data_IF_982158525424
#
_entry.id   IF_982158525424
#
_cell.length_a   1.000
_cell.length_b   1.000
_cell.length_c   1.000
_cell.angle_alpha   90.00
_cell.angle_beta   90.00
_cell.angle_gamma   90.00
#
_symmetry.space_group_name_H-M   'P 1'
#
loop_
_entity.id
_entity.type
_entity.pdbx_description
1 polymer ?
#
# COMPACT_ATOMS: atom_id res chain seq x y z
N UNK A 1 20.66 8.55 -1.55
CA UNK A 1 19.63 9.26 -2.12
C UNK A 1 18.25 7.66 -2.36
N UNK A 2 17.42 7.39 -1.59
CA UNK A 2 16.45 6.06 -2.12
C UNK A 2 15.45 7.25 -2.80
N UNK A 3 14.55 6.87 -3.96
CA UNK A 3 14.16 7.35 -5.15
C UNK A 3 13.81 8.74 -4.99
N UNK A 4 14.93 9.73 -4.84
CA UNK A 4 15.22 10.54 -5.64
C UNK A 4 15.21 11.62 -3.62
N UNK A 5 15.34 11.05 -2.97
CA UNK A 5 14.63 11.84 -1.15
C UNK A 5 16.42 12.74 -1.74
N UNK A 6 15.72 13.38 -0.96
CA UNK A 6 17.20 13.98 -0.17
C UNK A 6 17.26 13.82 1.58
N UNK A 7 18.29 13.27 2.37
CA UNK A 7 17.85 12.79 3.55
C UNK A 7 18.71 13.97 4.29
N UNK A 8 18.49 14.54 5.69
CA UNK A 8 18.77 15.57 5.98
C UNK A 8 19.89 14.87 7.47
N UNK A 9 21.01 14.63 7.88
CA UNK A 9 21.30 14.20 9.03
C UNK A 9 20.48 14.25 10.55
N UNK A 10 19.90 13.36 11.25
CA UNK A 10 19.20 13.90 12.33
C UNK A 10 20.00 14.49 13.68
N UNK A 11 19.64 16.02 13.91
CA UNK A 11 20.43 16.13 15.00
C UNK A 11 20.59 15.20 16.27
N UNK A 12 21.46 15.53 17.12
CA UNK A 12 21.63 14.48 18.07
C UNK A 12 21.17 15.18 19.01
N UNK A 13 20.58 16.22 19.30
CA UNK A 13 19.58 16.90 19.94
C UNK A 13 18.14 16.22 20.00
N UNK A 14 17.88 15.41 18.86
CA UNK A 14 16.57 14.92 18.88
C UNK A 14 16.44 13.44 18.97
N UNK A 15 17.30 12.75 19.48
CA UNK A 15 17.85 11.49 20.04
C UNK A 15 18.31 10.56 21.09
N UNK A 16 17.84 9.85 21.54
CA UNK A 16 18.87 9.07 22.51
C UNK A 16 19.53 8.03 22.05
N UNK A 17 20.54 8.02 21.91
CA UNK A 17 21.07 6.61 21.83
C UNK A 17 22.38 5.64 22.74
N UNK A 18 22.85 4.98 22.95
CA UNK A 18 23.07 4.32 24.09
C UNK A 18 24.96 4.21 22.85
N UNK A 19 25.87 4.92 24.10
CA UNK A 19 27.13 4.70 23.05
C UNK A 19 27.98 2.90 23.07
N UNK A 20 27.12 1.85 23.68
CA UNK A 20 27.40 0.77 23.75
C UNK A 20 26.29 -0.46 24.13
N UNK A 21 26.04 -1.43 23.78
CA UNK A 21 25.67 -2.75 23.84
C UNK A 21 26.22 -3.50 24.90
N UNK A 22 25.99 -4.49 25.49
CA UNK A 22 26.73 -5.65 25.45
C UNK A 22 25.88 -6.96 25.64
N UNK A 23 26.27 -7.94 24.54
CA UNK A 23 25.37 -9.05 24.80
C UNK A 23 25.40 -9.55 25.61
N UNK A 24 24.81 -10.29 26.56
CA UNK A 24 24.70 -10.73 28.16
C UNK A 24 25.37 -12.10 27.42
N UNK A 25 26.36 -12.93 28.80
CA UNK A 25 26.60 -14.30 28.98
C UNK A 25 25.67 -14.99 28.33
N UNK A 26 25.95 -15.89 27.38
CA UNK A 26 24.47 -17.04 26.89
C UNK A 26 23.46 -16.63 26.16
N UNK A 27 24.12 -15.05 25.81
CA UNK A 27 22.63 -14.80 24.99
C UNK A 27 23.44 -14.92 23.44
N UNK A 28 22.64 -14.70 22.40
CA UNK A 28 22.93 -14.80 20.69
C UNK A 28 22.60 -13.32 20.62
N UNK A 29 21.85 -12.45 21.22
CA UNK A 29 21.40 -10.60 20.56
C UNK A 29 21.55 -10.11 21.57
N UNK A 30 21.55 -8.61 21.08
CA UNK A 30 20.97 -7.37 22.58
C UNK A 30 20.26 -6.34 21.33
N UNK A 31 19.16 -5.90 21.86
CA UNK A 31 18.52 -4.53 21.20
C UNK A 31 19.27 -3.78 21.48
N UNK A 32 19.52 -2.68 21.03
CA UNK A 32 20.12 -1.33 20.74
C UNK A 32 19.00 -0.82 20.83
N UNK A 33 18.43 0.57 22.29
CA UNK A 33 17.87 1.26 22.11
C UNK A 33 17.68 2.23 21.56
N UNK A 34 16.78 2.72 20.40
CA UNK A 34 16.73 4.15 20.05
C UNK A 34 15.42 5.26 20.15
N UNK A 35 15.50 5.94 21.16
CA UNK A 35 15.04 6.95 21.43
C UNK A 35 14.57 8.26 20.68
N UNK A 36 13.73 8.43 20.30
CA UNK A 36 13.41 10.09 19.50
C UNK A 36 13.17 10.84 20.56
N UNK A 37 13.38 11.86 20.58
CA UNK A 37 12.88 13.10 21.25
C UNK A 37 12.19 13.72 20.29
N UNK A 38 11.56 15.00 20.59
CA UNK A 38 10.41 15.66 20.01
C UNK A 38 11.45 16.31 18.65
N UNK A 39 10.86 15.68 17.32
CA UNK A 39 11.81 16.22 16.48
C UNK A 39 10.59 17.27 15.50
N UNK A 40 11.00 18.40 15.31
CA UNK A 40 10.90 19.58 14.41
C UNK A 40 11.15 19.49 12.80
N UNK A 41 10.15 19.18 11.84
CA UNK A 41 10.75 19.08 10.46
C UNK A 41 9.98 20.61 9.59
N UNK A 42 11.04 20.91 8.92
CA UNK A 42 10.34 21.46 7.98
C UNK A 42 9.48 21.20 6.65
N UNK A 43 8.69 21.43 5.96
CA UNK A 43 8.22 21.29 5.14
C UNK A 43 8.93 20.32 3.70
N UNK A 44 8.45 19.16 3.81
CA UNK A 44 9.65 18.21 2.95
C UNK A 44 10.73 17.66 3.37
N UNK A 45 10.97 17.91 4.75
CA UNK A 45 12.05 17.36 5.05
C UNK A 45 12.01 15.78 5.88
N UNK A 46 12.95 15.04 5.60
CA UNK A 46 12.95 13.93 5.82
C UNK A 46 14.57 13.82 6.71
N UNK A 47 14.72 13.08 7.64
CA UNK A 47 15.80 12.56 8.61
C UNK A 47 16.61 11.57 8.49
N UNK A 48 17.92 11.46 8.51
CA UNK A 48 17.93 9.73 8.26
C UNK A 48 19.06 9.87 9.65
N UNK A 49 19.37 8.84 10.75
CA UNK A 49 20.01 8.56 11.30
C UNK A 49 20.96 7.02 11.14
N UNK A 50 22.23 7.09 10.16
CA UNK A 50 22.74 6.45 10.11
C UNK A 50 23.60 6.13 11.17
N UNK A 51 23.56 4.31 11.55
CA UNK A 51 24.17 4.06 12.95
C UNK A 51 25.43 2.64 12.38
N UNK A 52 26.33 2.83 13.05
CA UNK A 52 27.45 1.72 12.73
C UNK A 52 27.77 1.33 13.92
N UNK A 53 27.87 -0.18 13.98
CA UNK A 53 28.35 -0.74 14.90
C UNK A 53 29.76 -0.98 15.06
N UNK A 54 30.31 0.01 16.11
CA UNK A 54 32.11 -0.61 16.37
C UNK A 54 32.52 -1.48 17.19
N UNK A 55 32.93 -3.39 16.61
CA UNK A 55 33.15 -4.06 17.67
C UNK A 55 34.73 -4.04 17.92
N UNK A 56 35.18 -4.40 18.90
CA UNK A 56 36.69 -5.06 19.29
C UNK A 56 36.57 -6.61 18.36
N UNK A 57 35.60 -7.09 18.39
CA UNK A 57 35.94 -8.65 18.10
C UNK A 57 35.72 -8.84 16.29
N UNK A 58 36.66 -9.42 15.52
CA UNK A 58 37.10 -9.14 14.30
C UNK A 58 36.12 -9.88 13.64
N UNK A 59 34.82 -10.48 14.01
CA UNK A 59 33.76 -11.19 13.03
C UNK A 59 32.97 -10.60 12.92
N UNK A 60 32.90 -9.34 12.89
CA UNK A 60 31.49 -8.63 11.93
C UNK A 60 31.70 -8.88 10.62
N UNK A 61 30.30 -9.30 10.02
CA UNK A 61 30.48 -9.98 8.70
C UNK A 61 29.99 -8.41 8.03
N UNK A 62 30.71 -8.22 6.71
CA UNK A 62 30.36 -6.90 6.15
C UNK A 62 29.39 -7.12 5.87
N UNK A 63 28.88 -5.55 5.99
CA UNK A 63 27.73 -4.73 5.21
C UNK A 63 26.59 -5.10 6.14
N UNK A 64 26.66 -6.14 7.44
CA UNK A 64 25.91 -6.19 8.34
C UNK A 64 25.85 -5.00 9.91
N UNK A 65 26.78 -4.65 9.78
CA UNK A 65 27.29 -3.76 10.83
C UNK A 65 27.00 -2.24 10.81
N UNK A 66 26.55 -1.86 10.05
CA UNK A 66 25.16 -0.59 9.40
C UNK A 66 24.03 -0.75 9.04
N UNK A 67 23.03 0.05 9.85
CA UNK A 67 21.87 0.66 9.82
C UNK A 67 21.11 2.03 9.44
N UNK A 68 20.35 2.46 8.68
CA UNK A 68 20.10 3.88 8.62
C UNK A 68 18.53 3.59 8.97
N UNK A 69 18.36 4.95 9.67
CA UNK A 69 17.06 4.19 10.73
C UNK A 69 16.23 6.28 9.95
N UNK A 70 15.53 5.99 8.69
CA UNK A 70 14.51 6.67 8.07
C UNK A 70 13.48 7.74 9.69
N UNK A 71 13.67 8.90 9.46
CA UNK A 71 12.63 9.65 10.34
C UNK A 71 11.81 11.01 9.67
N UNK A 72 10.73 10.50 9.57
CA UNK A 72 9.72 11.18 8.79
C UNK A 72 8.56 11.70 9.30
N UNK A 73 8.17 13.20 8.84
CA UNK A 73 7.20 13.44 9.59
C UNK A 73 5.67 12.74 9.55
N UNK A 74 5.33 12.59 10.55
CA UNK A 74 4.02 11.74 10.81
C UNK A 74 2.74 12.71 9.68
N UNK A 75 2.16 11.95 8.26
CA UNK A 75 1.67 13.21 7.69
C UNK A 75 0.28 12.49 7.91
N UNK A 76 -0.67 14.16 8.64
CA UNK A 76 -2.08 13.63 9.10
C UNK A 76 -2.92 13.73 7.77
N UNK A 77 -3.56 12.72 7.36
CA UNK A 77 -4.19 13.08 6.16
C UNK A 77 -6.09 12.90 6.69
N UNK A 78 -6.82 12.90 5.98
CA UNK A 78 -8.07 12.83 6.08
C UNK A 78 -8.30 11.75 5.30
N UNK A 79 -9.24 11.14 6.25
CA UNK A 79 -9.95 9.73 5.37
C UNK A 79 -11.08 9.94 5.89
N UNK A 80 -12.14 9.41 4.42
CA UNK A 80 -13.48 9.63 4.15
C UNK A 80 -13.66 8.31 5.37
N UNK A 81 -14.87 8.93 6.08
CA UNK A 81 -15.63 7.68 7.25
C UNK A 81 -16.83 7.28 6.25
N UNK A 82 -16.82 5.98 6.51
CA UNK A 82 -17.71 5.20 5.68
C UNK A 82 -18.73 4.61 6.58
N UNK A 83 -19.83 4.50 7.05
CA UNK A 83 -21.15 4.51 8.42
C UNK A 83 -22.53 4.01 7.97
N UNK A 84 -22.58 4.26 6.71
CA UNK A 84 -24.32 3.92 6.15
C UNK A 84 -23.51 2.42 5.27
N UNK A 85 -24.69 1.84 5.02
CA UNK A 85 -25.41 0.72 4.12
C UNK A 85 -25.65 1.38 2.80
N UNK A 86 -25.19 2.17 2.35
CA UNK A 86 -25.40 2.92 1.18
C UNK A 86 -24.03 2.88 0.14
N UNK A 87 -23.91 2.80 -0.77
CA UNK A 87 -22.94 2.69 -1.90
C UNK A 87 -23.09 4.37 -2.16
N UNK A 88 -21.85 4.40 -2.32
CA UNK A 88 -21.44 5.90 -2.85
C UNK A 88 -20.85 5.82 -4.73
N UNK A 89 -21.87 6.45 -5.33
CA UNK A 89 -21.54 6.15 -6.62
C UNK A 89 -21.47 7.48 -7.61
N UNK A 90 -20.28 7.29 -7.98
CA UNK A 90 -19.45 8.40 -8.78
C UNK A 90 -20.09 8.28 -10.67
N UNK A 91 -20.23 9.02 -11.51
CA UNK A 91 -20.71 8.81 -12.61
C UNK A 91 -19.62 9.67 -13.91
N UNK A 92 -19.18 9.39 -14.70
CA UNK A 92 -18.51 10.09 -15.61
C UNK A 92 -19.88 10.32 -16.15
N UNK A 93 -19.29 11.72 -17.36
CA UNK A 93 -20.65 12.24 -18.24
C UNK A 93 -20.98 10.93 -19.58
N UNK A 94 -19.59 10.33 -19.97
CA UNK A 94 -20.32 8.99 -20.65
C UNK A 94 -19.29 7.71 -20.60
N UNK A 95 -19.50 6.83 -20.61
CA UNK A 95 -18.85 6.02 -20.70
C UNK A 95 -17.30 5.92 -21.58
N UNK A 96 -16.25 5.76 -21.01
CA UNK A 96 -15.19 5.51 -21.59
C UNK A 96 -14.48 4.11 -21.64
N UNK A 97 -13.37 4.23 -22.96
CA UNK A 97 -12.70 2.96 -23.19
C UNK A 97 -11.12 3.18 -22.90
N UNK A 98 -11.11 2.33 -22.37
CA UNK A 98 -9.70 2.17 -21.33
C UNK A 98 -9.03 1.06 -21.71
N UNK A 99 -7.85 1.50 -22.73
CA UNK A 99 -6.58 -0.08 -23.45
C UNK A 99 -6.13 -0.71 -21.95
N UNK A 100 -5.78 0.48 -20.76
CA UNK A 100 -4.97 -0.50 -19.63
C UNK A 100 -5.31 0.58 -18.66
N UNK A 101 -5.56 0.24 -17.61
CA UNK A 101 -6.29 1.05 -16.31
C UNK A 101 -5.41 0.12 -15.29
N UNK A 102 -5.14 1.55 -13.80
CA UNK A 102 -4.57 1.22 -12.41
C UNK A 102 -5.49 1.64 -11.83
N UNK A 103 -5.90 0.93 -10.94
CA UNK A 103 -7.12 1.26 -9.42
C UNK A 103 -6.34 0.93 -8.24
N UNK A 104 -6.17 1.88 -7.12
CA UNK A 104 -6.22 2.45 -6.11
C UNK A 104 -6.69 2.79 -5.53
N UNK A 105 -6.64 2.00 -4.04
CA UNK A 105 -7.49 2.64 -3.11
C UNK A 105 -7.17 2.21 -1.55
N UNK A 106 -7.23 2.85 -0.55
CA UNK A 106 -6.41 2.79 0.77
C UNK A 106 -7.30 2.55 1.79
N UNK A 107 -7.83 1.37 2.38
CA UNK A 107 -8.51 1.40 3.39
C UNK A 107 -8.40 0.94 4.68
N UNK A 108 -9.37 1.29 5.73
CA UNK A 108 -9.05 0.77 6.89
C UNK A 108 -10.74 0.11 7.75
N UNK A 109 -10.58 -0.91 7.98
CA UNK A 109 -12.27 -1.44 8.33
C UNK A 109 -12.46 -2.03 9.43
N UNK A 110 -12.91 -2.15 10.50
CA UNK A 110 -13.07 -2.81 11.60
C UNK A 110 -13.67 -4.19 11.48
N UNK A 111 -14.43 -4.55 9.76
CA UNK A 111 -14.38 -5.95 9.31
C UNK A 111 -13.66 -6.20 8.30
N UNK A 112 -12.51 -6.57 7.71
CA UNK A 112 -11.99 -6.12 6.34
C UNK A 112 -12.25 -6.78 5.21
N UNK A 113 -13.62 -7.56 5.42
CA UNK A 113 -14.53 -8.60 4.92
C UNK A 113 -15.30 -7.55 4.08
N UNK A 114 -15.44 -7.99 2.58
CA UNK A 114 -16.70 -7.43 1.51
C UNK A 114 -15.77 -6.24 0.30
N UNK A 115 -16.49 -6.09 -0.54
CA UNK A 115 -16.33 -5.39 -1.68
C UNK A 115 -15.75 -3.65 -1.19
N UNK A 116 -14.42 -3.85 -2.25
CA UNK A 116 -14.23 -2.23 -2.17
C UNK A 116 -14.45 -1.26 -2.81
N UNK A 117 -14.78 -1.82 -3.92
CA UNK A 117 -15.39 -0.79 -5.11
C UNK A 117 -16.03 -1.50 -6.20
N UNK A 118 -16.56 -1.10 -7.10
CA UNK A 118 -17.10 -1.55 -8.41
C UNK A 118 -17.49 -0.61 -9.87
N UNK A 119 -17.44 -1.05 -10.96
CA UNK A 119 -17.83 -0.42 -11.89
C UNK A 119 -19.07 0.15 -12.25
N UNK A 120 -19.23 1.06 -12.74
CA UNK A 120 -20.36 1.84 -13.44
C UNK A 120 -20.78 1.76 -14.41
N UNK A 121 -21.60 1.95 -15.15
CA UNK A 121 -22.58 2.38 -16.39
C UNK A 121 -22.46 3.08 -16.83
N UNK A 122 -23.03 3.86 -17.98
CA UNK A 122 -23.84 5.70 -17.97
C UNK A 122 -24.26 4.58 -18.94
N UNK A 123 -24.06 3.70 -19.96
CA UNK A 123 -24.68 3.43 -21.09
C UNK A 123 -25.40 1.65 -20.57
N UNK A 124 -25.48 1.18 -21.61
CA UNK A 124 -25.58 -0.36 -21.21
C UNK A 124 -24.60 -0.88 -20.59
N UNK A 125 -24.61 -1.73 -19.48
CA UNK A 125 -23.80 -2.78 -19.14
C UNK A 125 -22.97 -3.68 -19.94
N UNK A 126 -21.66 -3.86 -19.38
CA UNK A 126 -20.65 -4.66 -19.92
C UNK A 126 -20.06 -5.67 -18.86
N UNK A 127 -20.32 -6.56 -19.08
CA UNK A 127 -19.97 -7.58 -17.82
C UNK A 127 -18.21 -8.18 -17.76
N UNK A 128 -17.80 -7.66 -18.87
CA UNK A 128 -16.74 -7.92 -19.35
C UNK A 128 -15.60 -7.13 -18.58
N UNK A 129 -16.44 -5.87 -18.47
CA UNK A 129 -15.73 -4.46 -18.22
C UNK A 129 -16.21 -4.30 -16.42
N UNK A 130 -16.43 -5.27 -15.93
CA UNK A 130 -16.76 -5.28 -14.45
C UNK A 130 -15.39 -5.35 -13.70
N UNK A 131 -14.98 -4.57 -12.47
CA UNK A 131 -14.34 -4.33 -11.59
C UNK A 131 -14.79 -4.52 -10.57
N UNK A 132 -14.53 -5.53 -9.64
CA UNK A 132 -15.02 -5.91 -8.45
C UNK A 132 -14.11 -6.55 -7.23
N UNK A 133 -12.91 -5.82 -6.87
CA UNK A 133 -12.18 -6.35 -5.68
C UNK A 133 -13.31 -6.41 -4.56
N UNK A 134 -13.14 -7.71 -3.52
CA UNK A 134 -13.46 -8.31 -2.96
C UNK A 134 -12.67 -8.83 -1.91
N UNK A 135 -12.23 -8.28 -0.80
CA UNK A 135 -11.70 -8.80 0.50
C UNK A 135 -11.55 -9.47 1.18
N UNK A 136 -11.18 -10.03 2.07
CA UNK A 136 -11.39 -10.60 2.96
C UNK A 136 -10.43 -11.40 3.82
N UNK A 137 -10.84 -11.60 5.32
CA UNK A 137 -9.90 -12.59 5.96
C UNK A 137 -9.40 -14.30 5.74
N UNK A 138 -10.41 -14.28 4.96
CA UNK A 138 -10.58 -16.02 4.82
C UNK A 138 -10.25 -16.33 3.09
N UNK A 139 -9.88 -15.49 2.81
CA UNK A 139 -9.55 -14.89 1.15
C UNK A 139 -10.37 -13.61 0.72
N UNK A 140 -9.93 -13.32 -0.43
CA UNK A 140 -10.12 -12.58 -1.30
C UNK A 140 -10.50 -12.74 -2.95
N UNK A 141 -11.49 -12.09 -3.64
CA UNK A 141 -11.35 -12.36 -4.99
C UNK A 141 -11.33 -11.13 -5.60
N UNK A 142 -11.32 -10.94 -6.75
CA UNK A 142 -11.15 -9.56 -7.52
C UNK A 142 -11.68 -10.64 -9.43
N UNK A 143 -12.82 -9.88 -9.46
CA UNK A 143 -13.85 -9.91 -10.42
C UNK A 143 -13.47 -8.78 -11.56
N UNK A 144 -12.84 -9.48 -12.71
CA UNK A 144 -12.75 -8.18 -14.03
C UNK A 144 -12.66 -9.31 -15.05
N UNK A 145 -13.19 -8.82 -16.62
CA UNK A 145 -12.98 -9.63 -17.29
C UNK A 145 -13.44 -10.48 -18.01
N UNK A 146 -14.76 -10.55 -16.75
CA UNK A 146 -15.60 -12.09 -16.60
C UNK A 146 -15.48 -13.16 -16.23
N UNK A 147 -14.09 -12.87 -15.09
CA UNK A 147 -13.43 -14.15 -14.33
C UNK A 147 -12.91 -13.57 -12.86
N UNK A 148 -13.08 -14.40 -12.29
CA UNK A 148 -12.99 -14.30 -10.51
C UNK A 148 -11.61 -15.13 -10.72
N UNK A 149 -10.92 -14.01 -10.03
CA UNK A 149 -9.51 -14.17 -9.91
C UNK A 149 -9.47 -14.24 -7.92
N UNK A 150 -9.18 -15.78 -7.63
CA UNK A 150 -8.90 -16.03 -6.10
C UNK A 150 -7.73 -15.68 -5.79
N UNK A 151 -7.70 -15.43 -4.42
CA UNK A 151 -6.68 -15.34 -3.60
C UNK A 151 -6.77 -15.67 -1.99
N UNK A 152 -6.07 -16.66 -2.13
CA UNK A 152 -6.16 -17.22 -0.99
C UNK A 152 -5.30 -16.17 0.34
N UNK A 153 -5.73 -16.96 1.84
CA UNK A 153 -5.68 -15.94 3.07
C UNK A 153 -4.23 -16.10 3.13
N UNK A 154 -3.41 -17.02 2.77
CA UNK A 154 -1.99 -17.51 3.00
C UNK A 154 -1.28 -15.89 1.60
N UNK A 155 -1.19 -16.24 0.77
CA UNK A 155 -0.96 -15.31 -0.10
C UNK A 155 -0.81 -13.38 0.25
N UNK A 156 -2.51 -13.00 0.51
CA UNK A 156 -2.47 -12.09 1.36
C UNK A 156 -3.55 -11.90 2.67
N UNK A 157 -2.27 -12.31 3.84
CA UNK A 157 -3.22 -11.99 4.98
C UNK A 157 -3.63 -10.92 5.28
N UNK A 158 -5.16 -10.63 5.54
CA UNK A 158 -5.34 -9.42 6.14
C UNK A 158 -5.74 -9.72 7.63
N UNK A 159 -5.71 -8.06 8.21
CA UNK A 159 -6.72 -8.50 9.83
C UNK A 159 -7.40 -7.08 9.75
N UNK A 160 -8.08 -7.25 10.64
CA UNK A 160 -9.15 -6.04 11.29
C UNK A 160 -8.58 -4.76 11.55
N UNK A 161 -9.11 -3.82 11.29
CA UNK A 161 -8.42 -2.51 12.10
C UNK A 161 -6.86 -1.82 11.53
N UNK A 162 -6.65 -2.25 10.78
CA UNK A 162 -4.82 -2.29 9.80
C UNK A 162 -5.69 -1.24 8.76
N UNK A 163 -4.62 -0.54 7.83
CA UNK A 163 -4.59 0.15 6.70
C UNK A 163 -3.96 -1.08 5.70
N UNK A 164 -4.32 -0.74 5.07
CA UNK A 164 -3.99 -1.48 3.64
C UNK A 164 -3.88 -0.92 2.07
N UNK A 165 -3.49 -0.74 1.24
CA UNK A 165 -3.44 -0.30 0.16
C UNK A 165 -3.57 -1.30 -1.14
N UNK A 166 -4.32 -1.11 -1.95
CA UNK A 166 -4.98 -2.28 -2.64
C UNK A 166 -4.96 -1.43 -3.97
N UNK A 167 -4.06 -2.05 -5.01
CA UNK A 167 -3.63 -1.85 -5.84
C UNK A 167 -4.06 -2.91 -7.40
N UNK A 168 -4.64 -2.55 -7.98
CA UNK A 168 -4.83 -3.07 -9.31
C UNK A 168 -4.65 -2.61 -10.67
N UNK A 169 -4.03 -3.45 -11.41
CA UNK A 169 -3.50 -3.16 -12.39
C UNK A 169 -3.62 -4.15 -14.10
N UNK A 170 -4.67 -3.51 -14.62
CA UNK A 170 -4.73 -4.36 -16.30
C UNK A 170 -3.59 -3.76 -17.16
N UNK A 171 -2.78 -4.05 -17.55
CA UNK A 171 -1.94 -3.86 -18.52
C UNK A 171 -2.03 -4.38 -20.39
N UNK A 172 -3.44 -4.37 -20.42
CA UNK A 172 -4.24 -4.93 -21.59
C UNK A 172 -3.80 -6.50 -21.76
N UNK A 173 -4.01 -7.49 -21.19
CA UNK A 173 -3.85 -8.82 -21.23
C UNK A 173 -4.25 -9.00 -19.74
N UNK A 174 -3.12 -8.88 -18.90
CA UNK A 174 -3.22 -9.22 -17.59
C UNK A 174 -3.43 -8.57 -16.30
N UNK A 175 -4.04 -8.78 -15.51
CA UNK A 175 -4.28 -8.27 -14.18
C UNK A 175 -3.12 -8.78 -12.92
N UNK A 176 -2.62 -7.60 -12.62
CA UNK A 176 -1.70 -7.53 -11.26
C UNK A 176 -2.44 -7.22 -9.85
N UNK A 177 -2.32 -7.37 -8.99
CA UNK A 177 -3.26 -7.56 -7.61
C UNK A 177 -1.60 -7.58 -6.34
N UNK A 178 -1.87 -6.01 -6.40
CA UNK A 178 -1.09 -5.47 -5.50
C UNK A 178 -1.53 -4.96 -3.57
N UNK A 179 -1.28 -5.82 -2.57
CA UNK A 179 -1.07 -5.30 -1.50
C UNK A 179 0.09 -4.59 -0.47
N UNK A 180 -0.03 -3.53 -0.28
CA UNK A 180 0.72 -2.65 0.42
C UNK A 180 2.07 -2.66 -0.54
N UNK A 181 2.01 -2.31 -1.98
CA UNK A 181 3.13 -2.33 -2.62
C UNK A 181 3.51 -3.68 -3.07
N UNK A 182 3.15 -4.64 -2.53
CA UNK A 182 4.07 -5.75 -2.84
C UNK A 182 3.06 -6.41 -3.84
N UNK A 183 3.13 -6.34 -5.05
CA UNK A 183 2.42 -8.02 -6.13
C UNK A 183 1.71 -9.37 -5.52
N UNK A 184 0.93 -9.90 -5.13
CA UNK A 184 0.14 -10.81 -4.81
C UNK A 184 -0.36 -11.64 -5.61
N UNK A 185 -0.75 -11.42 -6.86
CA UNK A 185 -1.10 -11.89 -7.96
C UNK A 185 -1.11 -11.61 -9.73
N UNK A 186 -0.57 -12.25 -10.08
CA UNK A 186 -1.16 -11.66 -11.99
C UNK A 186 -1.00 -12.77 -12.74
N UNK A 187 -2.59 -12.35 -13.14
CA UNK A 187 -3.01 -13.58 -14.11
C UNK A 187 -3.56 -13.20 -15.51
N UNK A 188 -3.68 -13.84 -16.49
CA UNK A 188 -4.16 -13.35 -17.86
C UNK A 188 -5.52 -13.33 -17.38
N UNK A 189 -5.89 -12.32 -17.93
CA UNK A 189 -7.71 -12.00 -18.32
C UNK A 189 -7.62 -11.57 -19.33
N UNK A 190 -9.20 -11.00 -19.99
CA UNK A 190 -9.66 -11.29 -21.29
C UNK A 190 -8.63 -9.88 -21.79
N UNK A 191 -8.27 -9.38 -23.04
CA UNK A 191 -7.74 -8.53 -23.66
C UNK A 191 -8.41 -7.69 -24.20
N UNK A 192 -7.91 -6.37 -24.58
CA UNK A 192 -8.84 -5.37 -24.78
C UNK A 192 -9.37 -4.38 -24.57
N UNK A 193 -10.24 -3.40 -24.91
CA UNK A 193 -10.53 -1.98 -23.95
C UNK A 193 -11.51 -2.47 -22.83
N UNK A 194 -11.62 -1.83 -21.65
CA UNK A 194 -12.65 -1.73 -20.56
C UNK A 194 -13.42 -0.48 -20.82
N UNK A 195 -14.87 -0.79 -21.00
CA UNK A 195 -15.77 -0.05 -21.12
C UNK A 195 -16.20 0.70 -19.50
N UNK A 196 -15.99 1.95 -19.17
CA UNK A 196 -16.39 2.26 -17.55
C UNK A 196 -17.29 3.61 -17.89
N UNK A 197 -18.20 3.49 -17.19
CA UNK A 197 -18.88 4.67 -16.96
C UNK A 197 -18.93 5.29 -15.22
N UNK A 198 -18.33 4.90 -14.70
CA UNK A 198 -17.71 5.53 -13.27
C UNK A 198 -17.41 4.04 -12.17
N UNK A 199 -17.68 4.75 -11.19
CA UNK A 199 -17.68 3.62 -9.67
C UNK A 199 -18.98 4.13 -8.74
N UNK A 200 -18.89 3.07 -8.09
CA UNK A 200 -19.21 2.78 -6.75
C UNK A 200 -18.48 2.45 -5.82
N UNK A 201 -18.66 2.73 -4.70
CA UNK A 201 -17.53 2.46 -3.79
C UNK A 201 -18.47 1.49 -2.13
N UNK A 202 -17.58 1.10 -2.13
CA UNK A 202 -18.49 0.17 -0.82
C UNK A 202 -18.70 0.87 0.37
N UNK A 203 -19.71 0.66 1.17
CA UNK A 203 -20.05 1.27 1.88
C UNK A 203 -20.36 0.56 3.57
N UNK A 204 -19.06 -0.78 3.62
CA UNK A 204 -18.71 -1.47 4.56
C UNK A 204 -18.03 -0.78 5.46
N UNK A 205 -18.55 -0.54 6.76
CA UNK A 205 -18.01 0.19 7.88
C UNK A 205 -16.30 0.19 8.08
N UNK A 206 -16.37 1.69 7.62
CA UNK A 206 -14.86 1.89 7.80
C UNK A 206 -13.79 3.28 7.07
N UNK A 207 -12.82 3.67 7.78
CA UNK A 207 -12.30 4.98 6.73
C UNK A 207 -11.29 4.10 5.30
N UNK A 208 -11.79 5.14 4.37
CA UNK A 208 -11.15 4.80 3.13
C UNK A 208 -10.33 6.22 2.64
N UNK A 209 -9.55 6.31 1.81
CA UNK A 209 -8.76 7.17 1.38
C UNK A 209 -8.05 6.95 0.12
N UNK A 210 -7.09 8.09 -0.59
CA UNK A 210 -6.58 7.38 -1.62
C UNK A 210 -7.45 6.61 -2.81
N UNK A 211 -8.50 7.00 -3.11
CA UNK A 211 -9.24 6.12 -4.50
C UNK A 211 -8.52 6.85 -5.25
N UNK A 212 -7.85 6.35 -6.31
CA UNK A 212 -7.53 6.81 -7.33
C UNK A 212 -7.50 5.69 -9.21
N UNK A 213 -7.59 6.09 -9.76
CA UNK A 213 -7.93 5.46 -10.96
C UNK A 213 -7.09 6.27 -12.34
N UNK A 214 -6.25 5.27 -12.94
CA UNK A 214 -5.15 5.88 -13.86
C UNK A 214 -5.99 5.09 -14.95
N UNK A 215 -5.68 5.77 -16.13
CA UNK A 215 -6.10 5.12 -17.56
C UNK A 215 -4.53 4.78 -18.34
N UNK A 216 -3.45 4.44 -17.40
CA UNK A 216 -2.33 3.31 -17.78
C UNK A 216 -2.19 1.89 -17.25
N UNK A 217 -1.38 1.27 -17.05
CA UNK A 217 -0.80 0.81 -16.58
C UNK A 217 0.29 0.73 -15.87
N UNK A 218 0.53 1.27 -14.14
CA UNK A 218 1.40 1.52 -13.10
C UNK A 218 2.30 0.54 -13.19
N UNK A 219 3.55 0.84 -13.26
CA UNK A 219 4.78 0.10 -13.15
C UNK A 219 4.61 -0.46 -11.56
N UNK A 220 5.57 -2.14 -11.24
CA UNK A 220 5.87 -2.04 -9.80
C UNK A 220 6.33 -1.01 -9.32
N UNK A 221 7.42 -0.30 -9.16
CA UNK A 221 8.07 0.66 -8.81
C UNK A 221 7.37 2.39 -8.60
N UNK A 222 6.21 2.61 -9.83
CA UNK A 222 5.34 3.31 -9.11
C UNK A 222 4.25 3.15 -8.49
N UNK A 223 3.55 1.92 -7.86
CA UNK A 223 3.20 1.16 -7.27
C UNK A 223 3.29 0.94 -5.76
N UNK A 224 4.91 1.01 -5.30
CA UNK A 224 5.18 0.72 -4.25
C UNK A 224 5.59 2.27 -3.56
N UNK A 225 6.25 3.00 -4.57
CA UNK A 225 6.01 4.72 -4.14
C UNK A 225 4.73 4.85 -3.74
N UNK A 226 3.60 4.72 -3.85
CA UNK A 226 2.29 5.30 -3.25
C UNK A 226 1.38 4.26 -1.51
N UNK A 227 2.65 4.03 -1.18
CA UNK A 227 2.25 3.24 -0.24
C UNK A 227 2.73 3.93 0.91
#
# INVERSE_FOLDING_TARGET
AKNGTSYKLLPSTMYELPASVTIPAGQTSASIPVKLKSVTFSSGEVFALPIQLQGSNPHAIGGQSEAIIVVDQATETKALSINTGNEIAVYFAEDILVPQWTMEVMVKRSNINGALAGTKFVGASDDKSEIYPVVGKDGSFFRTGGTDLSLSKDIMPLEDNKWYMFSFVYDGANVSVYCNGRQVLSQPVRDGDYKLGGFWLSTTRGLMRELRFYKVARTPAQIAANV
#
